data_IF_793872792841
#
_entry.id   IF_793872792841
#
_cell.length_a   1.000
_cell.length_b   1.000
_cell.length_c   1.000
_cell.angle_alpha   90.00
_cell.angle_beta   90.00
_cell.angle_gamma   90.00
#
_symmetry.space_group_name_H-M   'P 1'
#
loop_
_entity.id
_entity.type
_entity.pdbx_description
1 polymer ?
#
# COMPACT_ATOMS: atom_id res chain seq x y z
N UNK A 1 -7.79 21.40 -2.17
CA UNK A 1 -8.42 20.08 -1.76
C UNK A 1 -8.21 19.14 -3.85
N UNK A 2 -7.03 18.52 -3.88
CA UNK A 2 -6.98 17.67 -4.48
C UNK A 2 -7.21 17.44 -5.84
N UNK A 3 -6.56 18.73 -7.24
CA UNK A 3 -6.81 18.95 -8.73
C UNK A 3 -6.02 17.89 -9.08
N UNK A 4 -5.56 16.81 -8.62
CA UNK A 4 -4.70 15.84 -9.68
C UNK A 4 -5.52 14.58 -9.94
N UNK A 5 -6.74 14.20 -9.86
CA UNK A 5 -7.57 13.23 -10.33
C UNK A 5 -7.83 12.95 -12.04
N UNK A 6 -6.63 13.74 -12.41
CA UNK A 6 -6.99 14.08 -14.21
C UNK A 6 -6.33 12.65 -14.56
N UNK A 7 -7.41 11.79 -14.73
CA UNK A 7 -7.03 11.03 -15.87
C UNK A 7 -6.52 9.95 -16.40
N UNK A 8 -5.91 9.75 -15.05
CA UNK A 8 -4.33 9.26 -15.67
C UNK A 8 -4.12 7.41 -15.30
N UNK A 9 -3.60 6.53 -16.52
CA UNK A 9 -3.32 5.17 -16.02
C UNK A 9 -2.64 4.68 -14.61
N UNK A 10 -2.55 5.39 -14.03
CA UNK A 10 -1.89 5.58 -12.23
C UNK A 10 -3.36 4.94 -11.85
N UNK A 11 -4.61 4.94 -12.07
CA UNK A 11 -5.95 4.46 -11.71
C UNK A 11 -5.90 2.96 -11.56
N UNK A 12 -5.10 2.03 -12.51
CA UNK A 12 -5.20 0.60 -12.74
C UNK A 12 -4.28 0.20 -11.86
N UNK A 13 -3.02 0.61 -12.03
CA UNK A 13 -1.66 0.20 -10.56
C UNK A 13 -2.04 0.34 -9.67
N UNK A 14 -3.19 1.72 -8.84
CA UNK A 14 -3.95 2.09 -7.66
C UNK A 14 -4.28 1.24 -7.46
N UNK A 15 -5.41 0.60 -8.28
CA UNK A 15 -6.02 -0.71 -8.18
C UNK A 15 -5.60 -1.92 -7.83
N UNK A 16 -4.79 -2.55 -8.53
CA UNK A 16 -3.94 -3.33 -8.41
C UNK A 16 -3.21 -4.00 -7.37
N UNK A 17 -2.57 -2.48 -6.70
CA UNK A 17 -1.40 -2.69 -5.58
C UNK A 17 -2.60 -3.02 -4.52
N UNK A 18 -3.31 -1.80 -4.47
CA UNK A 18 -4.35 -2.66 -2.90
C UNK A 18 -4.76 -3.95 -3.43
N UNK A 19 -5.18 -4.17 -4.19
CA UNK A 19 -5.97 -5.61 -4.48
C UNK A 19 -4.51 -6.52 -3.82
N UNK A 20 -3.08 -6.52 -4.39
CA UNK A 20 -2.28 -6.91 -3.91
C UNK A 20 -1.68 -6.45 -2.31
N UNK A 21 -2.02 -5.75 -1.67
CA UNK A 21 -2.19 -5.72 -0.42
C UNK A 21 -3.33 -6.15 0.21
N UNK A 22 -4.57 -6.21 -0.02
CA UNK A 22 -5.42 -6.96 0.61
C UNK A 22 -5.11 -8.70 0.51
N UNK A 23 -4.86 -8.99 -0.55
CA UNK A 23 -4.35 -10.32 -0.86
C UNK A 23 -3.39 -10.65 0.01
N UNK A 24 -2.12 -10.31 0.80
CA UNK A 24 -1.29 -10.27 1.81
C UNK A 24 -2.00 -9.96 3.31
N UNK A 25 -2.95 -9.07 3.54
CA UNK A 25 -3.74 -9.09 4.77
C UNK A 25 -4.68 -11.15 4.31
N UNK A 26 -5.16 -11.10 3.58
CA UNK A 26 -5.71 -11.77 3.48
C UNK A 26 -5.13 -13.84 3.27
N UNK A 27 -4.00 -13.56 3.42
CA UNK A 27 -2.68 -14.64 3.96
C UNK A 27 -2.39 -14.58 5.68
N UNK A 28 -3.85 -14.98 6.18
CA UNK A 28 -3.72 -15.40 7.60
C UNK A 28 -2.82 -16.48 8.14
N UNK A 29 -2.25 -17.68 7.09
CA UNK A 29 -1.29 -18.13 7.37
C UNK A 29 0.25 -18.03 7.07
N UNK A 30 0.67 -16.43 7.42
CA UNK A 30 1.70 -15.40 8.12
C UNK A 30 1.78 -15.23 8.93
N UNK A 31 2.84 -15.48 9.93
CA UNK A 31 3.28 -15.07 10.79
C UNK A 31 3.94 -13.49 11.20
N UNK A 32 3.25 -12.78 12.18
CA UNK A 32 3.58 -11.13 12.22
C UNK A 32 4.70 -11.23 11.81
N UNK A 33 5.78 -11.23 12.03
CA UNK A 33 6.87 -10.78 11.26
C UNK A 33 7.26 -10.84 9.24
N UNK A 34 6.47 -12.16 9.26
CA UNK A 34 6.14 -12.20 7.86
C UNK A 34 5.05 -11.49 7.28
N UNK A 35 4.21 -10.96 7.90
CA UNK A 35 3.36 -10.09 7.69
C UNK A 35 3.46 -8.85 7.98
N UNK A 36 4.91 -7.86 8.28
CA UNK A 36 5.51 -6.70 8.42
C UNK A 36 6.53 -7.22 7.46
N UNK A 37 6.96 -7.96 7.09
CA UNK A 37 8.10 -8.10 6.00
C UNK A 37 6.92 -7.59 4.98
N UNK A 38 6.17 -8.56 4.30
CA UNK A 38 5.28 -8.36 3.26
C UNK A 38 4.40 -6.58 3.12
N UNK A 39 4.31 -6.49 4.20
CA UNK A 39 3.73 -4.96 4.19
C UNK A 39 5.19 -3.80 3.82
N UNK A 40 5.96 -4.41 4.14
CA UNK A 40 7.09 -3.28 3.67
C UNK A 40 7.80 -3.19 2.87
N UNK A 41 7.87 -3.99 2.35
CA UNK A 41 8.16 -4.85 0.83
C UNK A 41 6.86 -3.96 -0.18
N UNK A 42 5.99 -3.96 0.21
CA UNK A 42 4.71 -3.52 -0.26
C UNK A 42 4.42 -2.01 0.00
N UNK A 43 5.05 -1.30 0.89
CA UNK A 43 5.28 0.02 1.06
C UNK A 43 6.54 0.43 0.34
N UNK A 44 7.81 0.07 -0.09
CA UNK A 44 8.58 -0.24 -1.58
C UNK A 44 8.13 -0.04 -2.26
N UNK A 45 7.77 -0.73 -2.99
CA UNK A 45 6.98 -0.75 -3.71
C UNK A 45 5.76 0.10 -4.52
N UNK A 46 4.90 0.93 -3.56
CA UNK A 46 4.31 1.69 -3.73
C UNK A 46 4.96 3.20 -3.80
N UNK A 47 5.29 3.41 -3.12
CA UNK A 47 6.65 4.29 -2.89
C UNK A 47 7.73 4.22 -4.50
N UNK A 48 8.22 3.64 -5.10
CA UNK A 48 8.84 2.92 -6.15
C UNK A 48 7.76 3.33 -7.56
N UNK A 49 6.57 3.49 -7.22
CA UNK A 49 5.31 3.36 -8.51
C UNK A 49 5.35 4.78 -8.93
N UNK A 50 5.71 5.74 -8.06
CA UNK A 50 5.96 7.38 -8.07
C UNK A 50 4.15 7.65 -8.19
N UNK A 51 3.16 6.74 -7.95
CA UNK A 51 1.69 7.27 -7.62
C UNK A 51 1.64 8.09 -5.80
N UNK A 52 1.40 9.40 -6.22
CA UNK A 52 0.66 9.64 -4.75
C UNK A 52 0.31 9.64 -4.16
N UNK A 53 -1.26 8.79 -4.39
CA UNK A 53 -2.18 8.01 -3.87
C UNK A 53 -1.54 6.70 -2.96
N UNK A 54 -0.66 5.83 -3.64
CA UNK A 54 -0.22 4.77 -2.94
C UNK A 54 0.73 4.69 -2.17
N UNK A 55 1.71 6.46 -2.22
CA UNK A 55 2.57 6.37 -1.10
C UNK A 55 1.92 7.20 -0.31
N UNK A 56 0.60 7.48 -0.25
CA UNK A 56 -0.35 8.08 0.76
C UNK A 56 -0.60 7.27 1.44
N UNK A 57 -1.02 6.11 1.54
CA UNK A 57 -1.43 4.86 1.35
C UNK A 57 -0.48 4.01 2.43
N UNK A 58 1.10 3.85 1.60
CA UNK A 58 1.84 3.45 3.21
C UNK A 58 2.10 4.52 3.93
N UNK A 59 1.85 5.60 3.96
CA UNK A 59 2.17 6.73 5.34
C UNK A 59 1.62 6.14 6.13
N UNK A 60 0.02 6.16 5.37
CA UNK A 60 -1.08 5.57 6.72
C UNK A 60 -0.74 4.07 7.32
N UNK A 61 -0.42 3.48 6.38
CA UNK A 61 -0.28 1.45 6.96
C UNK A 61 1.14 1.98 8.01
N UNK A 62 2.13 2.59 7.68
CA UNK A 62 2.91 3.05 8.78
C UNK A 62 2.80 3.50 9.97
N UNK A 63 1.78 4.46 9.97
CA UNK A 63 1.33 5.19 11.08
C UNK A 63 0.15 4.22 11.69
N UNK A 64 -0.23 3.81 11.53
CA UNK A 64 -1.28 2.09 12.09
C UNK A 64 -0.84 1.57 12.59
N UNK A 65 0.64 1.48 12.95
CA UNK A 65 1.37 0.82 14.28
C UNK A 65 0.40 1.20 15.14
N UNK A 66 -0.56 0.07 16.51
CA UNK A 66 -1.17 0.75 17.35
C UNK A 66 0.08 0.98 18.45
N UNK A 67 -0.44 2.37 18.51
CA UNK A 67 0.72 2.37 19.43
C UNK A 67 0.69 1.96 21.11
N UNK A 68 1.66 0.98 21.52
CA UNK A 68 2.21 0.50 22.22
C UNK A 68 2.07 1.42 23.51
#
# INVERSE_FOLDING_TARGET
MDAAADTSPNLGKLLHMREELKAVWEQTNLSADQLRQKLQDWCHRAEDSGVAALRDISLRLRRYTPAV
#
